data_IF_735327099237
#
_entry.id   IF_735327099237
#
_cell.length_a   1.000
_cell.length_b   1.000
_cell.length_c   1.000
_cell.angle_alpha   90.00
_cell.angle_beta   90.00
_cell.angle_gamma   90.00
#
_symmetry.space_group_name_H-M   'P 1'
#
loop_
_entity.id
_entity.type
_entity.pdbx_description
1 polymer ?
#
# COMPACT_ATOMS: atom_id res chain seq x y z
N UNK A 1 -1.87 -16.03 -7.54
CA UNK A 1 -1.30 -15.35 -6.21
C UNK A 1 -2.42 -16.26 -5.50
N UNK A 2 -2.24 -17.54 -4.44
CA UNK A 2 -3.01 -18.03 -3.62
C UNK A 2 -3.67 -17.05 -2.62
N UNK A 3 -4.91 -17.71 -2.16
CA UNK A 3 -5.51 -16.82 -1.47
C UNK A 3 -5.23 -16.68 -0.22
N UNK A 4 -4.92 -17.96 0.37
CA UNK A 4 -4.08 -17.91 1.62
C UNK A 4 -2.86 -16.83 1.84
N UNK A 5 -1.84 -16.95 1.12
CA UNK A 5 -0.63 -16.07 0.56
C UNK A 5 -1.52 -14.35 0.68
N UNK A 6 -2.13 -13.91 -0.07
CA UNK A 6 -2.76 -12.42 0.01
C UNK A 6 -3.44 -12.17 1.51
N UNK A 7 -3.61 -13.42 2.23
CA UNK A 7 -4.46 -13.02 3.53
C UNK A 7 -3.10 -12.86 4.59
N UNK A 8 -2.41 -13.73 4.46
CA UNK A 8 -1.40 -13.56 5.32
C UNK A 8 -0.01 -12.26 4.89
N UNK A 9 -0.24 -11.80 3.68
CA UNK A 9 0.46 -10.79 3.47
C UNK A 9 -0.23 -9.50 4.28
N UNK A 10 -1.69 -9.46 4.20
CA UNK A 10 -2.59 -8.32 5.17
C UNK A 10 -2.33 -8.67 6.19
N UNK A 11 -2.36 -9.74 6.62
CA UNK A 11 -1.63 -9.41 8.07
C UNK A 11 -0.54 -9.21 8.55
N UNK A 12 0.19 -9.17 7.84
CA UNK A 12 1.61 -8.62 8.00
C UNK A 12 1.64 -6.88 7.67
N UNK A 13 0.94 -6.46 7.05
CA UNK A 13 1.01 -4.84 6.63
C UNK A 13 0.23 -4.39 7.67
N UNK A 14 -0.79 -5.21 8.31
CA UNK A 14 -1.84 -4.57 9.11
C UNK A 14 -1.18 -3.94 10.28
N UNK A 15 -0.29 -3.90 10.91
CA UNK A 15 0.32 -3.54 12.03
C UNK A 15 1.12 -2.31 11.58
N UNK A 16 1.37 -2.10 10.21
CA UNK A 16 2.37 -0.86 9.98
C UNK A 16 1.58 0.22 9.36
N UNK A 17 0.09 0.56 9.27
CA UNK A 17 -1.09 0.84 9.25
C UNK A 17 -0.87 2.11 10.42
N UNK A 18 -0.64 3.55 10.21
CA UNK A 18 -1.11 4.07 11.84
C UNK A 18 -2.27 4.47 11.99
N UNK A 19 -2.37 4.76 13.34
CA UNK A 19 -3.74 4.63 13.40
C UNK A 19 -4.50 6.03 12.98
N UNK A 20 -6.04 5.82 13.07
CA UNK A 20 -6.73 6.78 12.34
C UNK A 20 -6.52 6.81 10.65
N UNK A 21 -5.47 6.19 9.76
CA UNK A 21 -5.23 5.82 8.08
C UNK A 21 -5.38 4.73 8.34
N UNK A 22 -6.44 4.73 7.14
CA UNK A 22 -6.84 3.79 6.07
C UNK A 22 -6.13 2.52 5.59
N UNK A 23 -6.41 1.55 5.56
CA UNK A 23 -5.12 0.86 4.60
C UNK A 23 -5.25 1.33 3.15
N UNK A 24 -6.49 1.88 2.61
CA UNK A 24 -6.61 2.26 1.45
C UNK A 24 -5.75 3.76 1.20
N UNK A 25 -5.34 4.56 2.16
CA UNK A 25 -4.49 5.72 2.46
C UNK A 25 -3.35 5.46 2.70
N UNK A 26 -3.11 4.28 3.47
CA UNK A 26 -1.65 4.05 3.68
C UNK A 26 -0.93 3.49 2.34
N UNK A 27 -1.79 2.63 1.00
CA UNK A 27 -1.24 2.26 0.21
C UNK A 27 -0.73 3.23 -0.56
N UNK A 28 -1.81 4.64 -0.98
CA UNK A 28 -2.05 5.45 -1.44
C UNK A 28 -0.44 6.37 -1.52
N UNK A 29 -0.22 6.44 -0.25
CA UNK A 29 0.93 7.48 0.57
C UNK A 29 2.05 6.82 -0.03
N UNK A 30 2.38 5.61 0.28
CA UNK A 30 3.21 5.09 -0.04
C UNK A 30 3.60 4.48 -1.61
N UNK A 31 2.62 4.67 -2.23
CA UNK A 31 3.38 5.22 -4.13
C UNK A 31 3.49 6.38 -4.06
N UNK A 32 3.01 7.65 -3.79
CA UNK A 32 3.32 8.77 -3.40
C UNK A 32 4.44 9.48 -2.92
N UNK A 33 5.33 8.41 -1.84
CA UNK A 33 6.51 8.71 -1.78
C UNK A 33 7.57 7.87 -2.16
N UNK A 34 7.25 7.56 -3.39
CA UNK A 34 7.98 7.12 -4.64
C UNK A 34 8.20 7.47 -5.11
N UNK A 35 10.19 8.94 -5.51
CA UNK A 35 10.63 9.83 -5.46
C UNK A 35 10.04 10.16 -7.44
N UNK A 36 9.78 9.13 -8.10
CA UNK A 36 9.21 9.02 -9.94
C UNK A 36 7.88 9.16 -10.11
N UNK A 37 7.00 9.41 -8.70
CA UNK A 37 5.33 9.11 -8.55
C UNK A 37 5.50 10.48 -9.10
N UNK A 38 4.35 11.39 -9.42
CA UNK A 38 3.80 12.73 -9.32
C UNK A 38 2.28 12.56 -9.02
N UNK A 39 1.67 11.58 -9.49
CA UNK A 39 0.32 11.42 -9.54
C UNK A 39 0.15 10.01 -9.37
N UNK A 40 -0.93 9.78 -8.58
CA UNK A 40 -2.14 8.35 -8.42
C UNK A 40 -3.35 8.75 -8.83
N UNK A 41 -3.98 7.65 -9.59
CA UNK A 41 -5.16 7.96 -9.72
C UNK A 41 -6.51 6.63 -9.30
N UNK A 42 -6.24 6.92 -8.18
CA UNK A 42 -7.12 5.64 -7.56
C UNK A 42 -8.71 5.36 -7.95
N UNK A 43 -9.57 4.38 -8.45
CA UNK A 43 -10.64 4.76 -8.19
C UNK A 43 -11.97 4.84 -7.06
N UNK A 44 -13.10 5.21 -7.43
CA UNK A 44 -14.01 5.31 -6.51
C UNK A 44 -15.09 5.62 -6.53
N UNK A 45 -15.77 4.64 -5.93
CA UNK A 45 -17.58 4.33 -6.49
C UNK A 45 -18.51 4.97 -5.67
N UNK A 46 -18.10 6.12 -4.51
CA UNK A 46 -18.58 6.84 -3.95
C UNK A 46 -17.71 8.11 -3.62
N UNK A 47 -18.64 9.61 -3.22
CA UNK A 47 -17.42 10.44 -2.73
C UNK A 47 -16.75 10.56 -1.63
N UNK A 48 -17.39 9.60 -0.61
CA UNK A 48 -16.18 9.26 0.63
C UNK A 48 -14.95 8.51 -0.11
N UNK A 49 -15.20 7.35 -0.90
CA UNK A 49 -13.72 7.23 -1.25
C UNK A 49 -12.96 7.92 -2.20
N UNK A 50 -13.63 8.89 -2.75
CA UNK A 50 -12.78 9.91 -3.55
C UNK A 50 -11.89 10.43 -2.84
N UNK A 51 -12.74 11.50 -1.74
CA UNK A 51 -12.10 12.07 -0.66
C UNK A 51 -11.50 11.74 0.42
N UNK A 52 -11.32 10.17 0.59
CA UNK A 52 -10.48 9.46 1.20
C UNK A 52 -9.15 9.70 0.86
N UNK A 53 -9.39 8.81 -0.31
CA UNK A 53 -8.24 8.75 -1.62
C UNK A 53 -7.33 10.23 -1.78
N UNK A 54 -8.21 11.33 -2.08
CA UNK A 54 -7.57 12.71 -1.55
C UNK A 54 -6.54 12.73 -0.56
N UNK A 55 -7.02 12.91 0.34
CA UNK A 55 -7.02 12.94 1.55
C UNK A 55 -5.45 12.32 2.15
N UNK A 56 -5.49 11.29 1.19
CA UNK A 56 -3.72 10.09 1.64
C UNK A 56 -2.73 11.47 1.09
N UNK A 57 -2.64 12.36 0.23
CA UNK A 57 -1.65 13.21 0.25
C UNK A 57 -1.10 13.65 1.20
N UNK A 58 -2.30 14.25 2.50
CA UNK A 58 -2.37 15.03 3.12
C UNK A 58 -1.65 13.95 4.52
N UNK A 59 -1.08 12.60 4.18
CA UNK A 59 -0.48 12.31 5.48
C UNK A 59 1.17 12.39 4.74
N UNK A 60 1.88 12.29 6.40
CA UNK A 60 3.50 12.31 6.11
C UNK A 60 3.46 11.23 5.64
N UNK A 61 4.68 11.42 5.38
CA UNK A 61 5.80 10.30 4.21
C UNK A 61 5.88 9.28 5.26
N UNK A 62 5.86 8.09 4.54
CA UNK A 62 5.74 6.63 5.16
C UNK A 62 7.83 6.48 5.76
N UNK A 63 7.67 6.63 7.20
CA UNK A 63 8.91 6.44 7.60
C UNK A 63 9.73 4.95 7.12
N UNK A 64 11.07 5.62 6.60
CA UNK A 64 12.32 4.02 5.86
C UNK A 64 12.13 2.95 6.34
N UNK A 65 11.61 2.62 7.84
CA UNK A 65 11.43 1.27 8.20
C UNK A 65 9.98 0.71 7.50
N UNK A 66 9.03 1.52 7.94
CA UNK A 66 7.78 1.34 7.24
C UNK A 66 8.11 0.43 6.01
N UNK A 67 8.26 1.53 5.26
CA UNK A 67 8.56 1.40 3.69
C UNK A 67 9.38 0.02 3.62
N UNK A 68 10.73 -0.30 4.55
CA UNK A 68 11.40 -1.18 3.83
C UNK A 68 10.45 -2.48 4.72
N UNK A 69 10.11 -2.80 5.52
CA UNK A 69 8.85 -3.96 5.96
C UNK A 69 8.05 -4.31 5.21
N UNK A 70 7.16 -3.35 4.59
CA UNK A 70 5.86 -3.66 3.00
C UNK A 70 7.04 -4.27 1.98
N UNK A 71 8.39 -3.45 1.91
CA UNK A 71 8.88 -4.13 0.30
C UNK A 71 9.26 -5.76 1.33
N UNK A 72 10.17 -5.84 2.32
CA UNK A 72 10.17 -7.58 2.41
C UNK A 72 8.46 -8.16 2.43
N UNK A 73 7.78 -7.88 2.97
CA UNK A 73 6.45 -8.83 2.60
C UNK A 73 6.25 -9.19 0.94
N UNK A 74 6.53 -7.91 0.30
CA UNK A 74 6.30 -8.00 -1.19
C UNK A 74 7.57 -9.48 -1.86
N UNK A 75 8.47 -9.01 -1.55
CA UNK A 75 9.87 -9.57 -1.98
C UNK A 75 9.45 -11.29 -1.25
N UNK A 76 9.30 -11.64 0.17
CA UNK A 76 9.19 -12.88 0.77
C UNK A 76 8.00 -13.78 0.11
N UNK A 77 6.59 -12.77 0.09
CA UNK A 77 5.50 -13.79 0.07
C UNK A 77 4.64 -12.91 -1.77
N UNK A 78 4.93 -11.74 -2.11
CA UNK A 78 4.31 -11.90 -3.60
C UNK A 78 4.90 -11.63 -4.32
N UNK A 79 6.37 -11.31 -4.80
CA UNK A 79 7.00 -11.19 -6.20
C UNK A 79 6.97 -12.87 -6.86
N UNK A 80 6.59 -14.04 -6.18
CA UNK A 80 6.84 -15.14 -7.44
C UNK A 80 5.62 -15.06 -7.71
N UNK A 81 4.49 -14.87 -6.90
CA UNK A 81 3.27 -14.83 -7.57
C UNK A 81 2.39 -13.94 -8.65
N UNK A 82 3.46 -12.87 -9.04
CA UNK A 82 3.31 -11.77 -9.50
C UNK A 82 4.07 -11.37 -11.04
N UNK A 83 5.11 -11.64 -10.77
CA UNK A 83 6.30 -11.73 -11.31
C UNK A 83 6.54 -12.98 -11.85
N UNK A 84 5.67 -13.55 -12.98
CA UNK A 84 6.01 -14.58 -14.20
C UNK A 84 7.57 -14.64 -14.59
N UNK A 85 8.47 -15.42 -14.32
CA UNK A 85 9.84 -15.41 -15.30
C UNK A 85 9.67 -16.00 -16.31
N UNK A 86 9.05 -14.97 -17.90
CA UNK A 86 9.31 -15.46 -19.20
C UNK A 86 10.92 -15.93 -19.35
#
# INVERSE_FOLDING_TARGET
MPFEIGLTAVERLAPLVPGGVTTAQFALRRILDQPQVTVVIPGARNLGQAAANAAAADLAPLDPQTHAAVAAVYDELIREHVHVRR
#
